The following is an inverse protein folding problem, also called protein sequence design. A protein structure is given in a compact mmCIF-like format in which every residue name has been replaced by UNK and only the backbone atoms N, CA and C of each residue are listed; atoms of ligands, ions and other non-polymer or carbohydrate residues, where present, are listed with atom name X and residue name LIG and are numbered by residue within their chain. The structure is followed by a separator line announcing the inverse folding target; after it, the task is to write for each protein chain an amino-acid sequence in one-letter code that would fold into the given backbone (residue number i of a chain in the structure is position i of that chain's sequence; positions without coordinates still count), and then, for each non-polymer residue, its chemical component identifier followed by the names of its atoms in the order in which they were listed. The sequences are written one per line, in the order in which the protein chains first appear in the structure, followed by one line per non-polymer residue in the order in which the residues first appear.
data_IF_643728827919
#
_entry.id   IF_643728827919
#
_cell.length_a   1.000
_cell.length_b   1.000
_cell.length_c   1.000
_cell.angle_alpha   90.00
_cell.angle_beta   90.00
_cell.angle_gamma   90.00
#
_symmetry.space_group_name_H-M   'P 1'
#
loop_
_entity.id
_entity.type
_entity.pdbx_description
1 polymer ?
#
# COMPACT_ATOMS: atom_id res chain seq x y z
N UNK A 1 -7.30 22.86 -5.07
CA UNK A 1 -6.43 21.94 -5.03
C UNK A 1 -7.48 20.39 -5.44
N UNK A 2 -7.62 20.18 -6.26
CA UNK A 2 -8.25 18.78 -6.99
C UNK A 2 -7.24 17.69 -6.41
N UNK A 3 -7.61 17.17 -5.11
CA UNK A 3 -6.23 15.90 -3.97
C UNK A 3 -6.66 15.04 -5.05
N UNK A 4 -5.37 14.73 -5.84
CA UNK A 4 -5.75 13.25 -6.53
C UNK A 4 -6.39 11.98 -5.70
N UNK A 5 -7.36 11.67 -5.49
CA UNK A 5 -7.57 10.79 -5.16
C UNK A 5 -6.36 9.32 -4.56
N UNK A 6 -5.46 9.33 -4.04
CA UNK A 6 -5.21 8.19 -4.03
C UNK A 6 -5.96 7.10 -4.20
N UNK A 7 -6.02 6.22 -4.99
CA UNK A 7 -6.75 5.45 -5.71
C UNK A 7 -6.46 3.80 -5.20
N UNK A 8 -6.12 3.21 -4.13
CA UNK A 8 -5.52 2.22 -3.46
C UNK A 8 -5.42 1.11 -4.97
N UNK A 9 -3.84 1.02 -4.78
CA UNK A 9 -3.55 -0.52 -5.99
C UNK A 9 -4.78 -1.55 -5.85
N UNK A 10 -4.75 -2.32 -6.93
CA UNK A 10 -6.29 -3.59 -6.79
C UNK A 10 -5.29 -4.32 -5.82
N UNK A 11 -4.07 -4.84 -5.66
CA UNK A 11 -3.36 -5.85 -4.72
C UNK A 11 -4.07 -4.84 -3.12
N UNK A 12 -3.51 -4.05 -2.86
CA UNK A 12 -4.21 -3.81 -1.67
C UNK A 12 -6.02 -3.37 -1.73
N UNK A 13 -6.68 -2.96 -2.93
CA UNK A 13 -7.99 -3.23 -2.47
C UNK A 13 -8.58 -5.06 -2.20
N UNK A 14 -7.76 -6.15 -3.25
CA UNK A 14 -8.12 -6.90 -2.57
C UNK A 14 -7.37 -7.62 -1.09
N UNK A 15 -6.70 -7.66 -0.74
CA UNK A 15 -5.93 -7.72 0.57
C UNK A 15 -6.78 -7.06 2.00
N UNK A 16 -7.56 -5.65 1.41
CA UNK A 16 -9.13 -4.98 2.33
C UNK A 16 -10.36 -5.83 2.05
N UNK A 17 -10.51 -6.74 0.94
CA UNK A 17 -11.49 -7.36 1.44
C UNK A 17 -11.98 -8.77 1.84
N UNK A 18 -10.37 -9.06 1.66
CA UNK A 18 -9.92 -10.57 2.07
C UNK A 18 -9.65 -10.27 4.04
N UNK A 19 -9.35 -9.18 4.39
CA UNK A 19 -9.87 -9.10 5.62
C UNK A 19 -10.99 -8.86 5.98
N UNK A 20 -12.59 -8.00 5.13
CA UNK A 20 -13.27 -8.12 5.72
C UNK A 20 -13.96 -9.16 5.96
N UNK A 21 -13.48 -9.94 4.75
CA UNK A 21 -14.04 -11.68 4.42
C UNK A 21 -14.21 -12.17 6.00
N UNK A 22 -12.33 -12.45 6.21
CA UNK A 22 -12.31 -13.00 7.78
C UNK A 22 -12.85 -12.59 8.96
N UNK A 23 -12.83 -11.39 9.13
CA UNK A 23 -14.18 -10.68 9.90
C UNK A 23 -15.49 -10.94 10.00
N UNK A 24 -16.23 -10.73 9.02
CA UNK A 24 -17.36 -11.12 9.09
C UNK A 24 -17.72 -12.42 9.05
N UNK A 25 -16.59 -13.78 8.99
CA UNK A 25 -16.51 -15.06 9.08
C UNK A 25 -16.21 -15.66 10.53
N UNK A 26 -15.94 -14.51 10.40
CA UNK A 26 -14.56 -14.98 12.51
C UNK A 26 -13.44 -16.40 12.01
N UNK A 27 -13.14 -15.88 10.86
CA UNK A 27 -11.25 -16.30 10.63
C UNK A 27 -10.40 -15.99 10.81
N UNK A 28 -9.60 -15.90 12.10
CA UNK A 28 -8.42 -15.60 12.39
C UNK A 28 -7.46 -15.92 11.45
N UNK A 29 -7.36 -17.07 10.69
CA UNK A 29 -6.33 -17.43 9.74
C UNK A 29 -6.64 -16.51 8.64
N UNK A 30 -7.31 -16.40 7.84
CA UNK A 30 -8.48 -15.20 6.77
C UNK A 30 -7.58 -13.93 7.08
N UNK A 31 -7.92 -13.57 8.19
CA UNK A 31 -7.69 -12.13 8.56
C UNK A 31 -5.85 -11.81 9.03
N UNK A 32 -5.60 -12.82 9.74
CA UNK A 32 -4.16 -12.92 9.76
C UNK A 32 -2.91 -12.82 8.35
N UNK A 33 -3.75 -13.24 7.66
CA UNK A 33 -2.87 -13.30 6.00
C UNK A 33 -3.76 -12.37 5.29
N UNK A 34 -4.27 -11.76 5.69
CA UNK A 34 -5.05 -10.37 4.73
C UNK A 34 -4.54 -9.16 5.61
N UNK A 35 -3.75 -9.36 6.63
CA UNK A 35 -2.97 -8.17 7.29
C UNK A 35 -1.92 -8.48 6.79
N UNK A 36 -0.46 -9.28 6.81
CA UNK A 36 0.18 -9.56 6.40
C UNK A 36 0.37 -9.01 4.86
N UNK A 37 -0.16 -9.57 4.10
CA UNK A 37 -0.63 -8.88 2.64
C UNK A 37 -0.84 -7.26 2.34
N UNK A 38 -1.83 -6.79 3.34
CA UNK A 38 -2.07 -5.11 3.61
C UNK A 38 -0.33 -4.25 3.86
N UNK A 39 0.43 -4.98 5.11
CA UNK A 39 1.68 -4.56 5.49
C UNK A 39 2.79 -4.96 4.68
N UNK A 40 2.38 -5.85 3.52
CA UNK A 40 3.79 -5.95 2.29
C UNK A 40 3.75 -5.22 1.24
N UNK A 41 2.66 -4.66 1.05
CA UNK A 41 2.02 -3.81 -0.09
C UNK A 41 2.58 -2.29 0.44
N UNK A 42 1.69 -1.60 1.78
CA UNK A 42 2.26 -1.14 2.42
C UNK A 42 3.89 -0.10 2.39
N UNK A 43 5.08 -1.23 3.03
CA UNK A 43 5.97 -1.54 3.12
C UNK A 43 6.59 -1.14 1.31
N UNK A 44 5.95 -2.02 0.45
CA UNK A 44 7.00 -2.03 -1.01
C UNK A 44 6.38 -0.38 -1.17
N UNK A 45 5.05 0.48 -0.65
CA UNK A 45 4.88 2.01 -1.70
C UNK A 45 5.80 2.53 -0.71
N UNK A 46 6.40 2.56 0.46
CA UNK A 46 6.90 3.45 1.44
C UNK A 46 8.69 3.01 0.71
N UNK A 47 8.48 2.13 0.55
CA UNK A 47 10.46 2.29 -0.69
C UNK A 47 10.21 2.65 -2.01
N UNK A 48 9.63 2.46 -2.38
CA UNK A 48 9.35 2.93 -3.85
C UNK A 48 9.21 4.53 -4.05
N UNK A 49 9.46 5.24 -2.74
CA UNK A 49 10.10 6.81 -2.94
C UNK A 49 11.24 7.27 -3.23
N UNK A 50 10.96 7.44 -4.94
CA UNK A 50 11.67 7.58 -5.64
C UNK A 50 13.50 8.84 -5.20
N UNK A 51 14.47 8.89 -5.17
CA UNK A 51 15.23 9.27 -4.46
C UNK A 51 15.30 10.79 -5.14
N UNK A 52 15.77 11.62 -4.08
CA UNK A 52 15.54 13.04 -4.81
C UNK A 52 16.61 13.56 -5.60
N UNK A 53 15.75 12.95 -6.76
CA UNK A 53 16.56 13.65 -8.05
C UNK A 53 17.80 14.85 -7.93
N UNK A 54 18.88 14.53 -7.88
CA UNK A 54 20.32 15.49 -7.67
C UNK A 54 20.13 16.67 -8.23
N UNK A 55 19.72 17.84 -8.17
CA UNK A 55 19.72 18.85 -8.39
C UNK A 55 20.84 19.25 -8.94
N UNK A 56 21.05 19.01 -10.44
CA UNK A 56 21.87 19.54 -11.47
C UNK A 56 22.61 20.96 -11.00
N UNK A 57 23.59 20.80 -10.24
CA UNK A 57 24.33 21.93 -9.87
C UNK A 57 24.82 22.60 -11.21
N UNK A 58 24.52 23.68 -12.09
CA UNK A 58 24.86 24.34 -12.63
C UNK A 58 25.80 25.16 -12.19
N UNK A 59 27.33 24.79 -12.23
CA UNK A 59 28.50 25.81 -11.65
C UNK A 59 28.82 26.22 -12.97
N UNK A 60 28.57 27.41 -12.86
CA UNK A 60 28.81 28.57 -14.00
C UNK A 60 30.72 29.02 -13.35
#
# INVERSE_FOLDING_TARGET
MAGRRKVLSPDHIRALIKEAIGIVEGDEAIQAEAAAEIAAIEAAHTSSTPEPRPKRSTHR
#
